data_IF_753944845948
#
_entry.id   IF_753944845948
#
_cell.length_a   1.000
_cell.length_b   1.000
_cell.length_c   1.000
_cell.angle_alpha   90.00
_cell.angle_beta   90.00
_cell.angle_gamma   90.00
#
_symmetry.space_group_name_H-M   'P 1'
#
loop_
_entity.id
_entity.type
_entity.pdbx_description
1 polymer ?
#
# COMPACT_ATOMS: atom_id res chain seq x y z
N UNK A 1 12.24 -3.27 -24.05
CA UNK A 1 11.00 -3.36 -24.67
C UNK A 1 9.98 -4.35 -23.38
N UNK A 2 9.45 -3.30 -21.94
CA UNK A 2 8.47 -4.22 -21.53
C UNK A 2 7.21 -4.42 -22.33
N UNK A 3 6.80 -5.42 -22.34
CA UNK A 3 5.45 -6.27 -23.09
C UNK A 3 4.46 -6.49 -21.93
N UNK A 4 3.61 -5.42 -21.42
CA UNK A 4 2.75 -5.30 -20.38
C UNK A 4 1.64 -6.14 -21.18
N UNK A 5 1.62 -7.73 -20.63
CA UNK A 5 0.99 -8.76 -20.55
C UNK A 5 -0.04 -7.97 -19.85
N UNK A 6 -1.24 -7.15 -20.83
CA UNK A 6 -2.18 -6.50 -20.47
C UNK A 6 -3.36 -7.99 -20.11
N UNK A 7 -3.49 -8.89 -19.12
CA UNK A 7 -4.30 -10.09 -18.74
C UNK A 7 -5.37 -8.96 -18.65
N UNK A 8 -6.44 -8.81 -19.96
CA UNK A 8 -7.48 -8.56 -19.52
C UNK A 8 -8.47 -8.84 -18.36
N UNK A 9 -8.27 -8.51 -17.19
CA UNK A 9 -8.59 -8.64 -15.46
C UNK A 9 -10.10 -8.44 -15.84
N UNK A 10 -11.43 -8.70 -16.70
CA UNK A 10 -12.23 -7.89 -16.96
C UNK A 10 -13.08 -8.34 -15.91
N UNK A 11 -13.67 -7.15 -14.99
CA UNK A 11 -14.82 -7.62 -13.41
C UNK A 11 -15.77 -9.26 -14.02
N UNK A 12 -15.38 -9.86 -13.26
CA UNK A 12 -16.23 -11.39 -13.04
C UNK A 12 -15.45 -12.63 -13.39
N UNK A 13 -14.24 -12.28 -13.65
CA UNK A 13 -13.63 -14.01 -14.05
C UNK A 13 -13.74 -14.41 -12.98
N UNK A 14 -14.33 -15.48 -12.66
CA UNK A 14 -14.30 -16.97 -11.68
C UNK A 14 -13.25 -17.68 -11.52
N UNK A 15 -12.19 -17.62 -10.96
CA UNK A 15 -11.43 -18.84 -11.16
C UNK A 15 -11.45 -19.94 -10.42
N UNK A 16 -11.52 -21.36 -11.13
CA UNK A 16 -12.29 -22.26 -10.34
C UNK A 16 -11.02 -23.28 -9.76
N UNK A 17 -10.12 -22.68 -8.74
CA UNK A 17 -8.79 -23.80 -8.34
C UNK A 17 -9.02 -23.33 -6.64
N UNK A 18 -8.76 -24.48 -6.27
CA UNK A 18 -8.80 -24.77 -5.27
C UNK A 18 -7.26 -24.54 -4.70
N UNK A 19 -7.07 -22.85 -5.06
CA UNK A 19 -5.44 -22.54 -4.02
C UNK A 19 -5.78 -22.17 -2.80
N UNK A 20 -5.08 -21.54 -1.88
CA UNK A 20 -5.07 -21.02 -0.32
C UNK A 20 -5.39 -19.48 -1.16
N UNK A 21 -6.35 -19.39 -1.01
CA UNK A 21 -6.85 -17.96 -1.67
C UNK A 21 -8.28 -18.04 -2.46
N UNK A 22 -8.66 -18.87 -2.55
CA UNK A 22 -10.35 -18.92 -3.59
C UNK A 22 -10.94 -19.80 -2.62
N UNK A 23 -11.91 -19.06 -2.09
CA UNK A 23 -13.32 -19.47 -1.47
C UNK A 23 -14.55 -18.84 -2.35
N UNK A 24 -15.05 -20.22 -3.15
CA UNK A 24 -16.38 -19.63 -4.07
C UNK A 24 -15.93 -18.69 -4.95
N UNK A 25 -14.86 -18.97 -5.95
CA UNK A 25 -14.70 -18.50 -7.06
C UNK A 25 -14.33 -16.63 -6.96
N UNK A 26 -13.78 -16.51 -5.47
CA UNK A 26 -13.56 -14.82 -5.43
C UNK A 26 -12.12 -15.12 -4.68
N UNK A 27 -11.42 -14.31 -5.21
CA UNK A 27 -10.10 -14.13 -4.61
C UNK A 27 -10.12 -13.55 -3.36
N UNK A 28 -9.32 -14.27 -2.29
CA UNK A 28 -9.27 -14.14 -0.82
C UNK A 28 -7.62 -13.70 -0.27
N UNK A 29 -7.78 -13.21 0.83
CA UNK A 29 -6.50 -13.28 1.79
C UNK A 29 -5.55 -11.79 1.23
N UNK A 30 -4.55 -11.91 1.78
CA UNK A 30 -4.05 -10.41 2.21
C UNK A 30 -3.89 -9.45 0.65
N UNK A 31 -3.67 -10.22 -0.69
CA UNK A 31 -4.00 -9.28 -1.94
C UNK A 31 -4.97 -8.35 -2.34
N UNK A 32 -6.03 -9.67 -1.92
CA UNK A 32 -7.47 -9.59 -2.26
C UNK A 32 -8.10 -8.13 -1.31
N UNK A 33 -7.38 -8.08 -0.25
CA UNK A 33 -7.85 -7.14 0.89
C UNK A 33 -7.17 -5.97 0.73
N UNK A 34 -5.21 -6.03 -0.25
CA UNK A 34 -4.61 -4.95 -0.43
C UNK A 34 -5.37 -4.29 -1.70
N UNK A 35 -5.82 -4.88 -2.68
CA UNK A 35 -6.65 -4.21 -3.60
C UNK A 35 -8.31 -3.87 -3.23
N UNK A 36 -9.00 -3.99 -2.59
CA UNK A 36 -10.26 -3.31 -1.56
C UNK A 36 -10.19 -2.16 -1.09
N UNK A 37 -8.67 -2.30 -0.75
CA UNK A 37 -8.06 -0.98 0.48
C UNK A 37 -7.08 -0.40 -0.13
N UNK A 38 -7.14 0.31 -1.42
CA UNK A 38 -6.20 1.09 -2.03
C UNK A 38 -6.85 2.55 -1.38
N UNK A 39 -5.13 3.44 -0.98
CA UNK A 39 -5.24 4.57 0.13
C UNK A 39 -4.60 5.65 -0.77
N UNK A 40 -3.78 5.29 -1.66
CA UNK A 40 -2.60 5.95 -2.28
C UNK A 40 -3.14 6.50 -3.60
N UNK A 41 -4.24 6.19 -4.40
CA UNK A 41 -5.02 6.12 -5.65
C UNK A 41 -4.63 4.93 -6.97
N UNK A 42 -4.36 5.66 -7.99
CA UNK A 42 -4.49 4.67 -9.11
C UNK A 42 -2.90 4.42 -9.38
N UNK A 43 -1.93 4.76 -9.04
CA UNK A 43 -0.64 4.14 -8.94
C UNK A 43 -0.41 2.62 -7.52
N UNK A 44 -0.85 3.00 -7.05
CA UNK A 44 -0.93 1.69 -5.77
C UNK A 44 -1.89 0.91 -6.08
N UNK A 45 -3.08 0.69 -6.97
CA UNK A 45 -4.00 -0.25 -7.33
C UNK A 45 -3.59 -0.57 -8.69
N UNK A 46 -2.48 -0.04 -9.60
CA UNK A 46 -1.88 -0.50 -10.65
C UNK A 46 -0.99 -1.17 -10.20
N UNK A 47 -0.08 -1.11 -9.30
CA UNK A 47 1.24 -1.86 -8.45
C UNK A 47 0.81 -3.13 -7.81
N UNK A 48 -0.42 -3.01 -6.92
CA UNK A 48 -1.68 -4.27 -6.85
C UNK A 48 -1.80 -5.23 -8.12
N UNK A 49 -2.22 -4.46 -9.03
CA UNK A 49 -2.85 -5.26 -10.24
C UNK A 49 -1.77 -6.05 -10.90
N UNK A 50 -0.46 -5.38 -11.14
CA UNK A 50 0.73 -6.19 -11.05
C UNK A 50 1.00 -7.01 -10.54
N UNK A 51 1.05 -7.34 -9.79
CA UNK A 51 1.40 -8.31 -8.47
C UNK A 51 -0.11 -9.62 -8.78
N UNK A 52 -1.08 -9.48 -8.89
CA UNK A 52 -2.03 -10.24 -9.24
C UNK A 52 -1.93 -11.42 -10.61
N UNK A 53 -1.45 -10.14 -11.98
CA UNK A 53 -0.56 -10.41 -12.75
C UNK A 53 -0.04 -11.34 -13.14
N UNK A 54 1.03 -11.21 -12.25
CA UNK A 54 2.23 -12.24 -12.25
C UNK A 54 1.34 -13.19 -10.96
N UNK A 55 1.23 -13.17 -10.35
CA UNK A 55 0.39 -14.41 -9.30
C UNK A 55 -0.11 -15.26 -10.55
N UNK A 56 -1.25 -14.90 -11.83
CA UNK A 56 -2.16 -15.90 -12.61
C UNK A 56 -0.71 -16.02 -13.16
N UNK A 57 0.18 -15.82 -13.74
CA UNK A 57 1.51 -16.00 -15.15
C UNK A 57 1.77 -17.29 -13.70
N UNK A 58 2.39 -16.88 -12.32
CA UNK A 58 2.82 -18.14 -11.59
C UNK A 58 2.35 -19.23 -11.57
N UNK A 59 1.04 -19.24 -11.47
CA UNK A 59 -0.14 -20.22 -10.99
C UNK A 59 -0.64 -21.19 -12.15
N UNK A 60 -0.41 -20.44 -13.62
CA UNK A 60 -0.26 -21.21 -14.75
C UNK A 60 0.71 -22.11 -15.02
N UNK A 61 1.96 -21.59 -14.96
CA UNK A 61 3.40 -22.49 -14.83
C UNK A 61 3.25 -23.87 -14.11
N UNK A 62 3.45 -23.18 -12.79
CA UNK A 62 2.50 -24.48 -11.57
C UNK A 62 1.58 -25.67 -11.80
N UNK A 63 0.48 -25.29 -12.22
CA UNK A 63 -0.39 -26.04 -12.99
C UNK A 63 0.24 -26.89 -14.35
N UNK A 64 1.12 -25.96 -15.27
CA UNK A 64 1.74 -26.63 -16.18
C UNK A 64 2.84 -27.94 -15.78
N UNK A 65 3.39 -27.57 -14.12
CA UNK A 65 4.26 -28.82 -13.68
C UNK A 65 4.12 -29.76 -13.33
N UNK A 66 2.31 -29.52 -12.81
CA UNK A 66 1.98 -30.51 -11.96
C UNK A 66 1.28 -31.79 -13.15
N UNK A 67 0.68 -31.25 -14.27
CA UNK A 67 0.41 -31.72 -15.71
C UNK A 67 1.63 -32.81 -15.78
N UNK A 68 2.67 -32.61 -16.31
CA UNK A 68 3.95 -32.77 -16.52
C UNK A 68 4.02 -34.54 -15.34
N UNK A 69 4.18 -33.78 -14.35
CA UNK A 69 4.82 -34.63 -13.24
C UNK A 69 3.65 -35.83 -13.32
N UNK A 70 2.33 -35.33 -13.29
CA UNK A 70 1.16 -36.76 -13.37
C UNK A 70 1.02 -37.30 -14.85
N UNK A 71 1.88 -37.28 -15.23
CA UNK A 71 2.12 -37.62 -17.07
C UNK A 71 3.42 -38.46 -17.00
N UNK A 72 4.31 -38.46 -15.86
CA UNK A 72 5.55 -39.41 -15.45
C UNK A 72 6.54 -38.44 -16.37
N UNK A 73 6.51 -37.04 -16.40
CA UNK A 73 7.44 -36.35 -17.08
C UNK A 73 8.21 -35.67 -15.80
N UNK A 74 8.69 -36.52 -15.13
CA UNK A 74 9.29 -35.78 -13.86
C UNK A 74 10.93 -35.13 -14.42
N UNK A 75 11.47 -35.05 -15.13
CA UNK A 75 12.79 -34.15 -15.59
C UNK A 75 12.38 -33.15 -15.77
N UNK A 76 11.62 -33.18 -17.06
CA UNK A 76 10.99 -31.97 -17.41
C UNK A 76 10.05 -30.96 -16.42
N UNK A 77 9.23 -31.37 -16.01
CA UNK A 77 8.50 -30.92 -14.16
C UNK A 77 9.78 -30.08 -13.64
N UNK A 78 10.65 -30.76 -12.92
CA UNK A 78 11.55 -29.83 -12.50
C UNK A 78 12.35 -29.19 -13.82
N UNK A 79 12.84 -29.32 -14.38
CA UNK A 79 13.39 -28.27 -15.21
C UNK A 79 12.27 -26.84 -16.00
N UNK A 80 11.44 -27.07 -16.05
CA UNK A 80 10.23 -26.29 -15.89
C UNK A 80 10.21 -25.38 -14.61
N UNK A 81 10.38 -25.95 -13.50
CA UNK A 81 10.27 -25.55 -12.08
C UNK A 81 11.05 -24.56 -11.85
N UNK A 82 12.35 -24.90 -12.37
CA UNK A 82 14.04 -24.96 -11.53
C UNK A 82 14.43 -23.49 -12.54
N UNK A 83 13.70 -23.49 -13.86
CA UNK A 83 13.98 -22.66 -15.08
C UNK A 83 13.58 -21.17 -14.93
N UNK A 84 14.86 -20.37 -15.61
CA UNK A 84 14.34 -18.92 -14.96
C UNK A 84 14.73 -18.39 -16.56
N UNK A 85 13.92 -18.93 -17.95
CA UNK A 85 14.03 -18.32 -18.79
C UNK A 85 12.16 -18.01 -18.78
N UNK A 86 11.90 -17.10 -19.51
CA UNK A 86 10.09 -16.59 -19.72
C UNK A 86 9.49 -17.37 -19.82
N UNK A 87 8.44 -17.86 -18.86
CA UNK A 87 7.28 -19.32 -18.92
C UNK A 87 7.92 -20.26 -17.91
N UNK A 88 9.12 -19.91 -17.50
CA UNK A 88 9.04 -21.25 -16.25
C UNK A 88 9.12 -20.62 -15.16
N UNK A 89 9.48 -21.43 -14.49
CA UNK A 89 8.85 -21.33 -12.97
C UNK A 89 9.75 -20.85 -11.80
N UNK A 90 11.23 -20.79 -11.63
CA UNK A 90 11.91 -19.31 -11.14
C UNK A 90 11.63 -17.89 -12.12
N UNK A 91 11.66 -17.65 -13.10
CA UNK A 91 11.32 -16.55 -13.97
C UNK A 91 9.91 -16.12 -13.46
N UNK A 92 8.66 -16.95 -13.14
CA UNK A 92 7.49 -16.57 -12.61
C UNK A 92 7.27 -15.89 -11.70
N UNK A 93 8.54 -16.93 -10.68
CA UNK A 93 8.86 -16.77 -9.66
C UNK A 93 9.16 -15.21 -8.90
N UNK A 94 9.95 -14.98 -9.67
CA UNK A 94 11.06 -13.85 -9.71
C UNK A 94 10.27 -12.05 -10.01
N UNK A 95 8.72 -12.39 -10.95
CA UNK A 95 8.03 -11.69 -11.52
C UNK A 95 7.14 -11.19 -9.95
N UNK A 96 6.56 -12.36 -9.89
CA UNK A 96 6.23 -12.33 -8.25
C UNK A 96 6.73 -11.38 -7.28
N UNK A 97 8.03 -12.06 -6.74
CA UNK A 97 8.64 -11.52 -5.81
C UNK A 97 8.69 -9.88 -6.03
N UNK A 98 9.07 -9.25 -7.17
CA UNK A 98 9.58 -7.75 -8.05
C UNK A 98 8.60 -6.90 -7.52
N UNK A 99 7.08 -7.75 -7.96
CA UNK A 99 5.85 -6.46 -8.47
C UNK A 99 5.34 -6.64 -6.70
N UNK A 100 5.18 -7.70 -5.82
CA UNK A 100 5.14 -7.69 -4.45
C UNK A 100 6.22 -6.59 -3.59
N UNK A 101 7.47 -6.63 -3.94
CA UNK A 101 8.46 -5.62 -3.43
C UNK A 101 7.82 -4.09 -3.84
N UNK A 102 7.62 -4.26 -5.23
CA UNK A 102 7.78 -2.65 -5.60
C UNK A 102 6.09 -2.34 -5.26
N UNK A 103 5.00 -3.14 -4.93
CA UNK A 103 3.60 -2.36 -4.10
C UNK A 103 3.63 -2.46 -2.82
N UNK A 104 5.04 -2.96 -2.02
CA UNK A 104 5.03 -2.83 -0.78
C UNK A 104 5.81 -1.37 -0.65
N UNK A 105 6.59 -1.22 -1.61
CA UNK A 105 8.00 -0.13 -1.21
C UNK A 105 7.02 1.26 -1.92
N UNK A 106 6.07 0.98 -2.91
CA UNK A 106 4.94 2.29 -2.67
C UNK A 106 4.10 2.89 -1.77
N UNK A 107 3.40 1.18 -0.96
CA UNK A 107 2.57 1.66 0.37
C UNK A 107 3.61 2.86 1.11
N UNK A 108 4.82 1.95 1.81
CA UNK A 108 5.50 2.25 2.56
C UNK A 108 6.18 3.94 2.33
N UNK A 109 6.47 4.04 0.91
CA UNK A 109 6.40 5.54 0.96
C UNK A 109 5.42 6.44 1.04
N UNK A 110 4.20 6.01 0.49
CA UNK A 110 3.15 7.02 1.04
C UNK A 110 2.86 7.09 2.48
N UNK A 111 2.92 5.72 3.41
CA UNK A 111 2.87 6.32 4.29
C UNK A 111 3.89 6.95 5.54
N UNK A 112 5.22 6.93 4.92
CA UNK A 112 6.15 7.66 5.27
C UNK A 112 6.13 9.38 4.55
N UNK A 113 5.56 9.60 3.32
CA UNK A 113 4.71 11.31 3.18
C UNK A 113 3.88 11.70 3.98
N UNK A 114 3.01 10.80 4.38
CA UNK A 114 2.24 10.89 5.39
C UNK A 114 2.60 11.50 6.65
N UNK A 115 2.95 10.63 7.21
CA UNK A 115 3.65 10.86 8.60
C UNK A 115 4.54 12.14 8.54
N UNK A 116 5.35 12.13 7.39
CA UNK A 116 6.24 13.74 7.48
C UNK A 116 4.88 14.74 7.09
N UNK A 117 4.38 14.98 6.60
CA UNK A 117 3.36 16.26 6.65
C UNK A 117 2.34 16.37 7.67
N UNK A 118 2.09 15.40 8.74
CA UNK A 118 1.90 15.15 9.89
C UNK A 118 2.54 15.85 10.89
N UNK A 119 3.81 15.15 10.49
CA UNK A 119 4.82 15.99 11.71
C UNK A 119 5.53 17.58 11.32
N UNK A 120 5.16 17.97 10.64
CA UNK A 120 5.50 19.35 9.83
C UNK A 120 4.49 19.94 10.11
N UNK A 121 3.11 19.68 10.19
CA UNK A 121 2.15 20.67 10.63
C UNK A 121 2.11 20.45 12.14
N UNK A 122 2.45 19.67 13.18
CA UNK A 122 2.83 19.39 14.55
C UNK A 122 4.06 20.64 14.95
N UNK A 123 5.08 20.93 14.13
CA UNK A 123 5.87 21.44 14.67
C UNK A 123 5.80 23.11 14.09
N UNK A 124 4.94 23.37 13.12
CA UNK A 124 4.19 24.77 12.82
C UNK A 124 3.52 24.38 14.28
N UNK A 125 2.62 24.11 14.21
CA UNK A 125 1.85 24.73 15.39
C UNK A 125 2.76 24.81 16.80
N UNK A 126 3.44 24.13 17.44
CA UNK A 126 5.05 23.92 18.21
C UNK A 126 5.37 25.30 18.24
N UNK A 127 5.65 26.10 17.20
CA UNK A 127 6.76 26.73 16.96
C UNK A 127 5.69 28.33 17.34
N UNK A 128 4.49 27.93 16.44
CA UNK A 128 3.52 28.80 17.21
C UNK A 128 3.13 29.22 18.46
N UNK A 129 2.96 28.15 19.24
CA UNK A 129 2.27 27.83 20.53
C UNK A 129 2.67 29.03 21.36
N UNK A 130 4.20 29.19 21.31
CA UNK A 130 4.76 30.48 22.44
C UNK A 130 4.26 31.59 22.10
N UNK A 131 3.98 31.93 20.96
CA UNK A 131 4.02 33.47 20.37
C UNK A 131 2.43 33.45 20.49
N UNK A 132 1.78 33.08 20.27
CA UNK A 132 0.25 32.86 20.69
C UNK A 132 -0.08 32.60 21.73
N UNK A 133 0.57 32.01 23.15
CA UNK A 133 0.43 32.12 24.75
C UNK A 133 0.92 33.09 25.25
N UNK A 134 1.69 34.19 24.62
CA UNK A 134 2.39 35.37 24.85
C UNK A 134 1.43 36.52 24.42
N UNK A 135 0.40 36.29 23.19
CA UNK A 135 -0.90 37.41 22.70
C UNK A 135 -1.57 37.44 23.99
N UNK A 136 -2.21 35.67 24.44
CA UNK A 136 -3.26 35.86 24.95
C UNK A 136 -2.59 36.34 26.71
N UNK A 137 -1.72 36.27 27.24
CA UNK A 137 -0.89 37.02 28.42
C UNK A 137 -1.56 38.71 28.40
N UNK A 138 -0.37 38.93 27.12
CA UNK A 138 -0.70 40.68 26.88
C UNK A 138 -2.10 41.22 26.83
N UNK A 139 -3.16 40.19 25.80
CA UNK A 139 -4.85 40.75 26.50
C UNK A 139 -5.25 40.53 27.46
N UNK A 140 -4.56 39.68 27.95
CA UNK A 140 -5.39 39.52 29.55
C UNK A 140 -4.86 40.99 30.09
N UNK A 141 -3.78 41.00 29.89
CA UNK A 141 -3.18 42.41 30.80
C UNK A 141 -3.82 43.69 30.45
N UNK A 142 -3.67 44.08 29.22
CA UNK A 142 -4.75 45.46 28.44
C UNK A 142 -6.21 45.22 28.82
N UNK A 143 -6.34 44.25 29.27
CA UNK A 143 -7.88 43.35 29.64
C UNK A 143 -8.50 44.28 30.80
N UNK A 144 -7.33 43.71 31.41
CA UNK A 144 -7.56 44.06 33.39
C UNK A 144 -7.36 45.14 33.64
N UNK A 145 -6.17 45.60 32.99
CA UNK A 145 -6.09 47.89 33.01
C UNK A 145 -7.21 48.73 33.19
N UNK A 146 -8.01 48.76 32.67
CA UNK A 146 -8.95 49.45 33.26
C UNK A 146 -9.83 49.22 33.80
N UNK A 147 -10.15 47.81 34.55
CA UNK A 147 -10.48 47.26 35.90
C UNK A 147 -10.25 47.98 37.12
N UNK A 148 -9.00 48.05 37.05
CA UNK A 148 -7.72 48.21 37.93
C UNK A 148 -7.58 49.79 37.98
N UNK A 149 -7.59 50.27 37.31
CA UNK A 149 -7.77 51.79 37.06
C UNK A 149 -9.08 52.49 37.96
N UNK A 150 -9.82 51.76 37.72
CA UNK A 150 -11.68 52.34 38.49
C UNK A 150 -10.92 51.83 39.72
N UNK A 151 -10.57 51.05 40.39
CA UNK A 151 -10.38 50.77 42.01
C UNK A 151 -9.30 51.84 42.34
N UNK A 152 -8.28 51.92 41.43
CA UNK A 152 -7.42 52.83 42.19
C UNK A 152 -7.66 54.66 42.41
N UNK A 153 -9.22 55.11 41.43
CA UNK A 153 -9.54 56.67 41.70
C UNK A 153 -10.61 55.93 42.25
N UNK A 154 -11.38 55.08 43.17
CA UNK A 154 -11.72 55.06 44.17
C UNK A 154 -11.71 54.58 45.57
N UNK A 155 -10.38 54.56 45.65
CA UNK A 155 -9.14 54.26 46.33
C UNK A 155 -8.37 55.60 47.22
N UNK A 156 -8.49 56.71 46.01
CA UNK A 156 -7.96 57.97 46.88
C UNK A 156 -9.57 59.53 46.95
#
# INVERSE_FOLDING_TARGET
MAQQVAVGLSRGQSFSGRAPGILDGRYTGYLADALRNVTYGDRELNADMTVLGALVTFEQVDRQMRDLDTSNQHAEAIALNTGAQQGQGGWAFDQVERSLQSAADLNRNGYDAALSDASGSLDLVRAAAPAVALLVVVLIWLGVQPTLSRYRLAAA
#
